data_IF_718694643403
#
_entry.id   IF_718694643403
#
_cell.length_a   1.000
_cell.length_b   1.000
_cell.length_c   1.000
_cell.angle_alpha   90.00
_cell.angle_beta   90.00
_cell.angle_gamma   90.00
#
_symmetry.space_group_name_H-M   'P 1'
#
loop_
_entity.id
_entity.type
_entity.pdbx_description
1 polymer ?
#
# COMPACT_ATOMS: atom_id res chain seq x y z
N UNK A 1 -11.49 3.88 -16.53
CA UNK A 1 -12.79 4.16 -16.97
C UNK A 1 -14.00 3.75 -15.60
N UNK A 2 -14.69 5.05 -15.24
CA UNK A 2 -15.52 4.68 -13.50
C UNK A 2 -16.88 4.69 -14.47
N UNK A 3 -17.37 3.42 -14.88
CA UNK A 3 -18.37 2.93 -15.98
C UNK A 3 -19.55 2.68 -14.54
N UNK A 4 -19.33 2.54 -13.32
CA UNK A 4 -20.07 2.26 -12.36
C UNK A 4 -21.01 2.91 -10.96
N UNK A 5 -20.48 4.50 -11.30
CA UNK A 5 -20.78 5.54 -10.64
C UNK A 5 -20.92 4.98 -9.08
N UNK A 6 -19.82 4.34 -8.17
CA UNK A 6 -20.46 3.29 -7.57
C UNK A 6 -19.07 2.61 -6.97
N UNK A 7 -18.75 2.57 -5.50
CA UNK A 7 -17.63 2.32 -4.71
C UNK A 7 -18.19 0.39 -5.11
N UNK A 8 -16.90 -0.35 -5.65
CA UNK A 8 -16.70 -1.52 -5.99
C UNK A 8 -16.27 -2.50 -4.77
N UNK A 9 -15.02 -2.03 -3.76
CA UNK A 9 -15.13 -2.83 -3.05
C UNK A 9 -14.78 -1.59 -1.84
N UNK A 10 -14.52 -2.19 -0.67
CA UNK A 10 -13.76 -1.57 0.67
C UNK A 10 -12.12 -2.88 1.88
N UNK A 11 -11.39 -2.24 1.69
CA UNK A 11 -10.19 -2.96 2.08
C UNK A 11 -10.46 -2.30 3.98
N UNK A 12 -10.66 -3.16 4.61
CA UNK A 12 -10.24 -2.98 5.76
C UNK A 12 -10.04 -4.21 6.47
N UNK A 13 -9.33 -3.98 8.29
CA UNK A 13 -8.61 -4.94 8.62
C UNK A 13 -9.35 -4.45 10.14
N UNK A 14 -9.71 -5.31 11.34
CA UNK A 14 -9.65 -4.95 12.44
C UNK A 14 -8.82 -4.06 13.30
N UNK A 15 -7.75 -4.44 13.21
CA UNK A 15 -6.68 -4.12 13.78
C UNK A 15 -5.65 -2.50 13.03
N UNK A 16 -6.45 -2.43 12.06
CA UNK A 16 -5.55 -1.18 11.62
C UNK A 16 -6.51 0.30 11.78
N UNK A 17 -6.54 1.07 12.58
CA UNK A 17 -7.50 2.01 13.12
C UNK A 17 -6.57 3.42 13.02
N UNK A 18 -5.44 3.57 12.13
CA UNK A 18 -4.71 4.84 11.52
C UNK A 18 -4.81 5.11 10.05
N UNK A 19 -4.47 6.11 9.70
CA UNK A 19 -4.76 6.68 8.52
C UNK A 19 -3.70 6.39 7.49
N UNK A 20 -4.61 6.15 6.01
CA UNK A 20 -3.42 6.06 5.01
C UNK A 20 -3.10 7.39 4.53
N UNK A 21 -1.49 7.29 4.27
CA UNK A 21 -1.20 8.60 3.48
C UNK A 21 -1.01 8.10 2.06
N UNK A 22 -0.62 6.90 1.82
CA UNK A 22 -0.33 6.40 -0.22
C UNK A 22 -0.60 5.53 -0.33
N UNK A 23 -0.89 5.39 -1.53
CA UNK A 23 -1.63 4.08 -2.38
C UNK A 23 -1.19 3.94 -3.60
N UNK A 24 -0.61 3.03 -4.01
CA UNK A 24 0.00 2.33 -5.10
C UNK A 24 -0.57 1.10 -6.14
N UNK A 25 -1.10 0.84 -6.62
CA UNK A 25 -1.14 -0.73 -7.79
C UNK A 25 -0.16 -1.21 -7.97
N UNK A 26 0.16 -2.97 -8.02
CA UNK A 26 1.03 -3.09 -8.91
C UNK A 26 0.81 -3.10 -10.16
N UNK A 27 1.66 -3.25 -11.34
CA UNK A 27 1.87 -3.41 -12.27
C UNK A 27 1.05 -4.30 -13.30
N UNK A 28 0.58 -5.38 -12.54
CA UNK A 28 -0.44 -6.43 -13.03
C UNK A 28 -2.00 -5.88 -12.29
N UNK A 29 -1.95 -5.39 -11.63
CA UNK A 29 -3.12 -4.59 -10.93
C UNK A 29 -3.58 -5.66 -9.93
N UNK A 30 -2.97 -7.04 -9.55
CA UNK A 30 -3.46 -7.78 -8.38
C UNK A 30 -3.07 -7.29 -7.32
N UNK A 31 -2.13 -6.78 -6.67
CA UNK A 31 -2.15 -6.24 -5.52
C UNK A 31 -2.14 -4.85 -5.61
N UNK A 32 -2.33 -4.32 -4.33
CA UNK A 32 -2.92 -2.87 -3.79
C UNK A 32 -1.44 -2.65 -2.45
N UNK A 33 -0.87 -1.85 -2.85
CA UNK A 33 0.17 -1.12 -1.46
C UNK A 33 -0.11 0.03 -1.16
N UNK A 34 -0.55 -0.48 0.38
CA UNK A 34 -1.11 0.80 1.41
C UNK A 34 0.33 1.72 2.12
N UNK A 35 -0.08 2.94 2.44
CA UNK A 35 1.03 3.09 3.42
C UNK A 35 0.29 3.67 4.64
N UNK A 36 0.59 3.15 5.28
CA UNK A 36 -0.10 3.72 6.64
C UNK A 36 0.37 4.65 7.77
N UNK A 37 0.04 5.01 8.75
CA UNK A 37 0.48 6.20 10.12
C UNK A 37 1.04 5.12 11.28
N UNK A 38 0.48 3.53 11.22
CA UNK A 38 1.51 2.69 11.83
C UNK A 38 2.65 2.04 11.14
N UNK A 39 2.99 2.96 10.49
CA UNK A 39 5.00 2.93 10.14
C UNK A 39 4.82 1.60 9.19
N UNK A 40 3.92 0.69 8.55
CA UNK A 40 3.75 -0.11 7.83
C UNK A 40 3.32 0.12 6.75
N UNK A 41 3.76 -0.87 5.23
CA UNK A 41 2.82 -0.91 4.33
C UNK A 41 2.33 -2.29 4.31
N UNK A 42 0.28 -1.57 4.13
CA UNK A 42 -0.22 -3.17 4.23
C UNK A 42 -0.28 -3.57 2.91
N UNK A 43 -0.21 -4.72 2.34
CA UNK A 43 -0.60 -5.42 1.02
C UNK A 43 -1.71 -6.65 0.56
N UNK A 44 -2.78 -5.41 0.46
CA UNK A 44 -3.87 -6.50 -0.39
C UNK A 44 -3.93 -6.66 -1.66
N UNK A 45 -4.52 -7.96 -1.27
CA UNK A 45 -5.10 -8.59 -2.74
C UNK A 45 -6.40 -8.01 -3.41
N UNK A 46 -6.46 -6.90 -4.52
CA UNK A 46 -7.17 -5.86 -4.55
C UNK A 46 -8.48 -7.22 -5.20
N UNK A 47 -9.04 -8.34 -5.95
CA UNK A 47 -9.78 -8.90 -5.79
C UNK A 47 -10.27 -9.67 -4.51
N UNK A 48 -9.83 -9.54 -3.75
CA UNK A 48 -10.50 -10.27 -2.10
C UNK A 48 -10.65 -9.68 -1.55
N UNK A 49 -10.44 -8.17 -1.13
CA UNK A 49 -10.41 -7.33 -0.09
C UNK A 49 -9.16 -7.87 1.48
N UNK A 50 -8.61 -8.85 1.26
CA UNK A 50 -7.56 -9.82 1.69
C UNK A 50 -6.59 -8.86 1.85
N UNK A 51 -6.08 -8.11 3.31
CA UNK A 51 -4.46 -8.37 3.63
C UNK A 51 -3.77 -9.89 3.34
N UNK A 52 -2.72 -9.67 2.60
CA UNK A 52 -2.01 -10.54 2.38
C UNK A 52 -0.29 -10.30 2.64
N UNK A 53 0.05 -9.39 3.31
CA UNK A 53 1.59 -9.20 3.86
C UNK A 53 1.79 -7.68 4.07
N UNK A 54 2.83 -7.57 4.96
CA UNK A 54 3.07 -6.14 5.05
C UNK A 54 4.53 -6.01 5.08
N UNK A 55 5.04 -4.54 4.77
CA UNK A 55 6.36 -4.19 4.44
C UNK A 55 6.63 -3.79 5.82
N UNK A 56 7.27 -4.18 7.00
CA UNK A 56 7.56 -3.33 8.11
C UNK A 56 8.80 -3.09 8.45
N UNK A 57 9.63 -2.08 8.06
CA UNK A 57 10.87 -1.56 8.76
C UNK A 57 11.51 -0.15 8.12
N UNK A 58 10.20 0.37 8.20
CA UNK A 58 10.19 1.67 8.76
C UNK A 58 9.99 2.06 9.99
N UNK A 59 10.79 3.31 11.02
CA UNK A 59 10.59 3.88 12.03
C UNK A 59 9.68 5.08 12.28
N UNK A 60 8.93 5.12 11.59
CA UNK A 60 7.63 6.39 11.35
C UNK A 60 6.87 6.44 10.47
N UNK A 61 6.20 7.17 10.05
CA UNK A 61 5.01 7.15 9.46
C UNK A 61 5.62 6.80 7.87
N UNK A 62 4.80 6.37 6.90
CA UNK A 62 4.83 5.95 5.57
C UNK A 62 4.53 7.30 4.88
N UNK A 63 5.30 7.65 4.75
CA UNK A 63 4.64 9.60 3.46
C UNK A 63 4.29 9.23 1.89
N UNK A 64 5.20 8.31 1.36
CA UNK A 64 4.83 7.98 0.12
C UNK A 64 5.33 6.37 0.01
N UNK A 65 4.66 6.28 -2.00
CA UNK A 65 4.96 4.62 -2.35
C UNK A 65 5.03 5.20 -3.34
N UNK A 66 5.92 4.48 -4.57
CA UNK A 66 6.14 4.19 -5.88
C UNK A 66 6.14 2.83 -6.63
N UNK A 67 5.71 2.62 -7.19
CA UNK A 67 6.19 1.11 -7.96
C UNK A 67 6.71 1.67 -8.96
N UNK A 68 7.87 0.36 -9.30
CA UNK A 68 8.72 0.63 -10.84
C UNK A 68 7.51 -0.06 -12.09
N UNK A 69 7.69 0.47 -13.43
CA UNK A 69 7.04 0.44 -14.38
C UNK A 69 7.01 -1.10 -14.97
N UNK A 70 8.03 -1.78 -14.28
CA UNK A 70 8.51 -3.23 -14.88
C UNK A 70 7.86 -4.18 -13.53
N UNK A 71 7.19 -3.28 -12.56
CA UNK A 71 6.77 -3.73 -11.39
C UNK A 71 7.66 -4.80 -10.64
N UNK A 72 8.89 -4.80 -10.49
CA UNK A 72 9.70 -5.53 -10.14
C UNK A 72 10.34 -5.38 -8.70
N UNK A 73 9.93 -3.47 -8.68
CA UNK A 73 9.84 -2.97 -7.29
C UNK A 73 8.87 -2.32 -6.69
N UNK A 74 9.17 -1.61 -5.24
CA UNK A 74 8.43 -0.65 -4.57
C UNK A 74 9.13 0.13 -3.82
N UNK A 75 9.04 1.51 -4.10
CA UNK A 75 10.17 2.22 -3.39
C UNK A 75 8.82 3.12 -2.58
N UNK A 76 9.40 2.93 -1.20
CA UNK A 76 8.68 3.51 0.09
C UNK A 76 9.48 4.54 0.75
N UNK A 77 8.65 5.89 0.94
CA UNK A 77 9.58 6.87 1.75
C UNK A 77 8.66 6.87 2.93
N UNK A 78 9.87 7.40 4.21
CA UNK A 78 8.96 7.70 5.43
C UNK A 78 9.19 9.08 5.98
N UNK A 79 8.96 9.73 7.44
CA UNK A 79 9.21 10.59 8.38
C UNK A 79 10.45 9.89 9.00
N UNK A 80 10.72 8.52 8.75
CA UNK A 80 12.09 8.54 8.91
C UNK A 80 13.67 8.80 8.89
N UNK A 81 13.18 9.68 7.42
CA UNK A 81 14.43 10.01 6.64
C UNK A 81 14.82 9.30 5.50
N UNK A 82 14.11 8.14 5.30
CA UNK A 82 14.81 7.06 4.41
C UNK A 82 14.01 6.25 3.70
N UNK A 83 14.37 6.19 2.27
CA UNK A 83 13.74 5.38 1.43
C UNK A 83 14.08 4.17 1.75
N UNK A 84 12.86 3.13 1.42
CA UNK A 84 13.26 1.79 1.26
C UNK A 84 12.76 1.06 0.04
N UNK A 85 13.46 0.28 -0.36
CA UNK A 85 13.51 -0.44 -1.24
C UNK A 85 12.85 -1.95 -1.75
N UNK A 86 11.38 -2.38 -1.97
CA UNK A 86 11.37 -4.23 -1.81
C UNK A 86 11.23 -4.37 -3.16
N UNK A 87 11.50 -5.86 -2.74
CA UNK A 87 11.76 -6.87 -4.06
C UNK A 87 10.57 -7.97 -3.73
#
# INVERSE_FOLDING_TARGET
DLRADQELIVYSHESIICGITSVAFSRSGRLVFAGYDDFNCNIWDSLKAERVGILSGHDNRVSCLGVTADGMAVATGSWDSFLKIWN
#
